data_IF_126982854297
#
_entry.id   IF_126982854297
#
_cell.length_a   1.000
_cell.length_b   1.000
_cell.length_c   1.000
_cell.angle_alpha   90.00
_cell.angle_beta   90.00
_cell.angle_gamma   90.00
#
_symmetry.space_group_name_H-M   'P 1'
#
loop_
_entity.id
_entity.type
_entity.pdbx_description
1 polymer ?
#
# COMPACT_ATOMS: atom_id res chain seq x y z
N UNK A 1 -14.18 -15.82 -7.35
CA UNK A 1 -14.29 -14.31 -6.78
C UNK A 1 -13.02 -13.90 -7.16
N UNK A 2 -12.99 -12.36 -6.48
CA UNK A 2 -11.86 -11.59 -7.15
C UNK A 2 -10.73 -11.82 -5.97
N UNK A 3 -9.46 -12.43 -6.15
CA UNK A 3 -9.07 -11.92 -5.43
C UNK A 3 -8.52 -10.99 -4.48
N UNK A 4 -8.63 -9.62 -4.69
CA UNK A 4 -8.46 -8.29 -4.07
C UNK A 4 -9.83 -8.20 -3.77
N UNK A 5 -9.69 -7.07 -2.76
CA UNK A 5 -11.11 -6.39 -2.33
C UNK A 5 -11.93 -5.54 -3.52
N UNK A 6 -13.15 -5.06 -3.46
CA UNK A 6 -13.72 -4.64 -4.57
C UNK A 6 -14.10 -2.96 -4.08
N UNK A 7 -14.22 -2.30 -4.84
CA UNK A 7 -14.84 -1.01 -4.34
C UNK A 7 -16.28 -0.73 -3.67
N UNK A 8 -16.28 0.10 -2.82
CA UNK A 8 -17.11 -0.14 -1.45
C UNK A 8 -17.21 -1.68 -0.86
N UNK A 9 -16.12 -2.39 -0.56
CA UNK A 9 -16.11 -3.39 0.20
C UNK A 9 -15.49 -2.50 1.85
N UNK A 10 -15.78 -3.42 2.68
CA UNK A 10 -15.24 -2.50 4.29
C UNK A 10 -13.55 -2.99 4.19
N UNK A 11 -13.03 -2.11 4.59
CA UNK A 11 -11.29 -2.01 5.13
C UNK A 11 -11.48 -3.56 6.18
N UNK A 12 -10.73 -4.87 5.95
CA UNK A 12 -10.45 -5.61 6.82
C UNK A 12 -9.34 -4.98 7.82
N UNK A 13 -9.81 -5.53 9.14
CA UNK A 13 -8.79 -5.32 10.06
C UNK A 13 -8.04 -5.68 10.13
N UNK A 14 -6.37 -5.40 11.00
CA UNK A 14 -5.16 -5.50 11.15
C UNK A 14 -4.36 -5.29 12.01
N UNK A 15 -3.78 -5.94 12.81
CA UNK A 15 -2.80 -5.77 13.95
C UNK A 15 -1.24 -5.95 13.99
N UNK A 16 -0.50 -5.25 13.48
CA UNK A 16 0.97 -5.44 12.74
C UNK A 16 1.55 -4.68 13.77
N UNK A 17 3.00 -5.04 13.82
CA UNK A 17 4.10 -4.24 14.37
C UNK A 17 4.61 -2.97 13.36
N UNK A 18 4.83 -1.71 14.07
CA UNK A 18 5.71 -1.43 13.06
C UNK A 18 7.13 -1.05 13.84
N UNK A 19 7.85 -0.26 12.68
CA UNK A 19 9.35 0.50 12.50
C UNK A 19 9.93 1.36 13.99
N UNK A 20 8.43 2.12 14.44
CA UNK A 20 8.52 2.90 15.21
C UNK A 20 7.84 2.29 17.16
N UNK A 21 8.20 0.89 17.05
CA UNK A 21 8.04 0.25 18.12
C UNK A 21 6.59 0.11 18.51
N UNK A 22 5.56 0.82 17.56
CA UNK A 22 4.03 0.98 18.46
C UNK A 22 3.31 -0.54 17.36
N UNK A 23 2.37 -0.52 18.09
CA UNK A 23 1.60 -2.03 17.05
C UNK A 23 -0.01 -0.99 16.38
N UNK A 24 0.09 -1.28 15.27
CA UNK A 24 -1.09 -0.53 14.87
C UNK A 24 -2.30 -1.51 14.07
N UNK A 25 -3.46 -1.01 14.15
CA UNK A 25 -4.51 -1.80 14.19
C UNK A 25 -5.23 -0.65 13.21
N UNK A 26 -6.93 -1.02 12.51
CA UNK A 26 -7.49 -0.21 12.27
C UNK A 26 -8.65 0.82 12.50
N UNK A 27 -8.71 0.69 14.02
CA UNK A 27 -9.29 1.65 14.93
C UNK A 27 -8.23 2.97 15.52
N UNK A 28 -6.95 2.67 15.15
CA UNK A 28 -6.22 3.76 15.45
C UNK A 28 -6.12 5.01 14.30
N UNK A 29 -6.86 4.59 13.32
CA UNK A 29 -6.85 5.12 12.26
C UNK A 29 -8.29 6.68 11.88
N UNK A 30 -9.16 5.66 13.43
CA UNK A 30 -10.94 6.01 13.45
C UNK A 30 -11.08 7.58 12.97
N UNK A 31 -9.97 8.66 13.46
CA UNK A 31 -9.43 9.68 13.44
C UNK A 31 -9.59 10.60 12.28
N UNK A 32 -9.19 9.49 11.37
CA UNK A 32 -8.81 10.16 9.66
C UNK A 32 -10.15 10.31 9.38
N UNK A 33 -10.23 11.09 8.34
CA UNK A 33 -11.19 11.30 7.20
C UNK A 33 -10.78 10.07 5.76
N UNK A 34 -10.02 10.44 5.57
CA UNK A 34 -9.41 9.23 5.00
C UNK A 34 -7.99 8.68 5.18
N UNK A 35 -8.25 6.58 4.90
CA UNK A 35 -7.03 5.78 5.34
C UNK A 35 -6.60 5.25 3.89
N UNK A 36 -4.82 5.51 4.02
CA UNK A 36 -4.48 4.36 2.54
C UNK A 36 -3.54 3.82 3.11
N UNK A 37 -4.25 2.35 2.90
CA UNK A 37 -3.23 1.10 3.19
C UNK A 37 -2.34 0.93 1.99
N UNK A 38 -1.34 0.97 2.28
CA UNK A 38 -0.37 0.28 0.76
C UNK A 38 0.56 -0.73 1.27
N UNK A 39 0.46 -2.00 0.38
CA UNK A 39 1.45 -2.89 0.28
C UNK A 39 2.52 -2.69 -0.04
N UNK A 40 3.67 -2.81 0.60
CA UNK A 40 4.94 -2.16 0.22
C UNK A 40 6.18 -3.09 0.48
N UNK A 41 7.46 -2.72 0.54
CA UNK A 41 8.65 -3.49 0.86
C UNK A 41 10.26 -2.67 0.68
N UNK A 42 11.23 -3.18 1.30
CA UNK A 42 12.71 -2.79 0.99
C UNK A 42 13.39 -2.85 -0.31
N UNK A 43 12.95 -3.59 -1.26
CA UNK A 43 13.92 -4.51 -2.15
C UNK A 43 13.27 -3.85 -4.01
N UNK A 44 12.15 -4.11 -3.86
CA UNK A 44 11.27 -3.48 -5.07
C UNK A 44 11.30 -2.53 -5.98
N UNK A 45 12.35 -2.31 -7.40
CA UNK A 45 13.06 -1.07 -7.49
C UNK A 45 11.16 -0.36 -8.33
N UNK A 46 10.30 -0.93 -8.07
CA UNK A 46 9.47 -0.01 -8.49
C UNK A 46 8.47 0.59 -7.15
N UNK A 47 8.57 -0.07 -5.91
CA UNK A 47 9.16 0.69 -4.60
C UNK A 47 9.91 1.36 -4.49
N UNK A 48 11.03 1.10 -4.61
CA UNK A 48 12.42 2.10 -4.69
C UNK A 48 12.22 3.28 -5.46
N UNK A 49 11.70 2.99 -6.70
CA UNK A 49 11.49 4.44 -7.73
C UNK A 49 10.54 5.16 -7.43
N UNK A 50 9.63 4.57 -6.68
CA UNK A 50 8.78 5.86 -6.46
C UNK A 50 8.39 6.60 -4.70
N UNK A 51 9.26 6.06 -4.05
CA UNK A 51 9.13 6.77 -2.50
C UNK A 51 9.12 7.52 -2.50
N UNK A 52 9.80 8.95 -3.60
CA UNK A 52 10.10 10.48 -3.14
C UNK A 52 8.86 10.79 -3.56
N UNK A 53 8.19 9.80 -4.57
CA UNK A 53 6.67 10.30 -4.91
C UNK A 53 5.54 10.04 -4.22
N UNK A 54 5.99 8.67 -3.69
CA UNK A 54 4.76 8.97 -2.20
C UNK A 54 4.79 9.45 -1.49
N UNK A 55 6.13 9.74 -1.06
CA UNK A 55 6.89 10.76 0.05
C UNK A 55 5.72 12.36 0.09
N UNK A 56 5.96 12.85 -0.96
CA UNK A 56 5.06 14.12 -1.85
C UNK A 56 3.92 13.73 -1.65
N UNK A 57 3.45 12.40 -2.14
CA UNK A 57 2.05 12.63 -1.62
C UNK A 57 1.27 12.97 -0.17
N UNK A 58 1.94 11.80 0.55
CA UNK A 58 1.63 11.75 1.99
C UNK A 58 1.97 13.19 2.35
N UNK A 59 3.13 14.00 2.06
CA UNK A 59 3.03 15.01 3.10
C UNK A 59 2.27 16.21 1.93
N UNK A 60 1.72 16.14 1.26
CA UNK A 60 0.38 16.77 0.41
C UNK A 60 -0.71 16.89 1.41
N UNK A 61 -1.22 15.44 1.66
CA UNK A 61 -2.45 14.79 2.40
C UNK A 61 -2.52 14.84 4.00
N UNK A 62 -1.53 14.54 4.49
CA UNK A 62 -1.25 14.16 5.81
C UNK A 62 -2.29 15.29 6.75
N UNK A 63 -2.12 16.19 6.31
CA UNK A 63 -2.59 17.89 7.17
C UNK A 63 -4.25 17.59 6.63
N UNK A 64 -4.76 16.82 5.65
CA UNK A 64 -5.88 17.05 5.23
C UNK A 64 -6.27 16.06 5.80
N UNK A 65 -6.58 15.51 6.60
CA UNK A 65 -6.67 14.03 7.18
C UNK A 65 -6.87 13.03 6.76
N UNK A 66 -5.56 12.98 5.60
CA UNK A 66 -5.34 11.60 5.28
C UNK A 66 -4.24 10.89 6.15
N UNK A 67 -4.94 9.59 7.06
CA UNK A 67 -3.76 9.16 7.36
C UNK A 67 -3.07 7.83 6.06
N UNK A 68 -1.56 7.85 6.91
CA UNK A 68 -1.28 6.57 5.52
C UNK A 68 -0.36 5.49 6.57
N UNK A 69 -0.78 3.90 6.10
CA UNK A 69 0.78 2.84 6.36
C UNK A 69 0.66 2.32 5.34
N UNK A 70 2.03 2.16 5.19
CA UNK A 70 2.74 0.79 4.35
C UNK A 70 2.65 -0.62 4.92
N UNK A 71 2.68 -1.43 4.66
CA UNK A 71 2.68 -2.47 5.27
C UNK A 71 3.52 -3.88 4.13
N UNK A 72 4.37 -4.32 5.09
CA UNK A 72 5.63 -5.20 4.21
C UNK A 72 4.84 -6.75 4.59
N UNK A 73 4.61 -7.68 3.93
CA UNK A 73 4.01 -8.83 3.92
C UNK A 73 5.19 -9.95 2.94
N UNK A 74 5.86 -9.56 2.37
CA UNK A 74 7.24 -10.40 1.87
C UNK A 74 7.36 -11.13 2.97
N UNK A 75 7.96 -12.53 2.54
CA UNK A 75 8.39 -13.25 3.24
C UNK A 75 10.10 -13.01 3.67
N UNK A 76 10.48 -12.66 4.26
CA UNK A 76 11.99 -12.64 4.40
C UNK A 76 12.99 -14.19 4.33
N UNK A 77 11.96 -15.30 4.18
CA UNK A 77 12.92 -16.69 3.42
C UNK A 77 13.01 -16.51 2.35
N UNK A 78 12.15 -15.89 1.38
CA UNK A 78 12.13 -15.61 -0.15
C UNK A 78 13.00 -14.29 -0.29
N UNK A 79 13.04 -13.26 0.73
CA UNK A 79 13.76 -11.97 0.01
C UNK A 79 14.38 -11.64 1.69
N UNK A 80 15.49 -12.06 2.08
CA UNK A 80 16.10 -11.91 3.45
C UNK A 80 16.12 -10.30 3.54
N UNK A 81 16.26 -9.07 2.95
CA UNK A 81 16.41 -7.64 2.72
C UNK A 81 14.85 -7.09 3.03
N UNK A 82 14.17 -8.00 3.23
CA UNK A 82 12.61 -7.84 3.87
C UNK A 82 12.18 -8.20 5.02
N UNK A 83 12.82 -8.51 5.63
CA UNK A 83 12.85 -9.00 7.23
C UNK A 83 12.83 -7.27 8.13
N UNK A 84 12.29 -7.57 9.02
CA UNK A 84 11.84 -6.51 10.41
C UNK A 84 12.94 -5.33 10.76
N UNK A 85 14.41 -5.89 10.33
CA UNK A 85 15.79 -4.97 10.80
C UNK A 85 15.90 -3.66 9.54
N UNK A 86 15.69 -4.58 8.58
CA UNK A 86 15.89 -3.61 7.21
C UNK A 86 14.79 -3.02 7.12
N UNK A 87 13.37 -3.05 7.59
CA UNK A 87 12.77 -1.95 7.50
C UNK A 87 12.81 -0.99 8.45
N UNK A 88 13.56 -1.19 9.86
CA UNK A 88 14.07 -0.62 11.05
C UNK A 88 14.99 0.64 10.18
N UNK A 89 15.75 0.02 9.54
CA UNK A 89 17.19 0.89 8.83
C UNK A 89 16.45 1.68 7.62
N UNK A 90 15.54 0.76 6.63
CA UNK A 90 15.62 1.94 5.86
C UNK A 90 14.41 3.24 5.88
N UNK A 91 13.30 3.53 6.72
CA UNK A 91 13.13 4.16 7.87
C UNK A 91 13.73 5.19 8.65
N UNK A 92 14.87 4.92 8.93
CA UNK A 92 16.27 5.40 9.46
C UNK A 92 16.82 6.37 8.62
N UNK A 93 17.25 5.51 7.59
CA UNK A 93 18.17 6.31 6.45
C UNK A 93 16.82 7.58 5.76
N UNK A 94 15.88 6.81 5.42
CA UNK A 94 14.87 7.48 4.78
C UNK A 94 14.09 8.78 5.59
N UNK A 95 13.64 8.16 6.65
CA UNK A 95 12.71 9.30 7.33
C UNK A 95 11.51 9.35 6.71
N UNK A 96 10.93 8.54 6.02
CA UNK A 96 9.37 8.44 5.73
C UNK A 96 8.38 8.85 6.19
N UNK A 97 7.25 9.39 5.72
CA UNK A 97 6.45 10.46 6.50
C UNK A 97 5.07 9.20 6.96
N UNK A 98 5.09 7.91 6.36
CA UNK A 98 3.71 6.75 6.92
C UNK A 98 4.33 6.00 8.15
N UNK A 99 3.49 5.08 8.35
CA UNK A 99 3.49 4.23 9.40
C UNK A 99 4.39 3.34 8.57
N UNK A 100 5.52 2.39 8.32
CA UNK A 100 5.99 0.82 8.06
C UNK A 100 5.62 -0.10 9.17
N UNK A 101 4.87 -0.66 8.94
CA UNK A 101 4.72 -2.16 10.08
C UNK A 101 5.09 -3.78 8.78
N UNK A 102 4.53 -4.51 9.75
CA UNK A 102 5.18 -5.96 9.19
C UNK A 102 3.92 -6.46 9.63
N UNK A 103 3.54 -7.31 8.44
CA UNK A 103 2.50 -8.75 8.46
C UNK A 103 3.28 -9.77 8.14
N UNK A 104 4.01 -9.95 8.98
CA UNK A 104 4.84 -11.84 8.94
C UNK A 104 4.35 -13.05 8.74
N UNK A 105 2.90 -12.90 9.14
CA UNK A 105 1.98 -13.78 8.71
C UNK A 105 1.37 -14.16 7.69
N UNK A 106 1.45 -12.91 6.42
CA UNK A 106 0.66 -12.50 5.06
C UNK A 106 -0.81 -12.96 5.57
N UNK A 107 -1.47 -12.67 6.85
CA UNK A 107 -2.85 -12.63 6.74
C UNK A 107 -3.79 -11.31 6.36
N UNK A 108 -2.57 -9.96 6.48
CA UNK A 108 -3.38 -8.65 5.84
C UNK A 108 -3.49 -9.10 4.47
N UNK A 109 -1.97 -9.34 4.09
CA UNK A 109 -1.79 -9.16 2.34
C UNK A 109 -3.13 -9.88 1.98
N UNK A 110 -2.85 -11.47 2.53
CA UNK A 110 -4.29 -12.29 2.11
C UNK A 110 -5.60 -12.07 2.14
N UNK A 111 -5.86 -11.17 3.41
CA UNK A 111 -7.57 -10.11 3.88
C UNK A 111 -7.58 -9.23 2.59
N UNK A 112 -6.63 -8.62 1.85
CA UNK A 112 -6.83 -7.39 1.11
C UNK A 112 -6.27 -8.10 0.14
N UNK A 113 -6.09 -9.42 -0.18
CA UNK A 113 -6.14 -9.63 -1.70
C UNK A 113 -4.79 -8.61 -2.44
N UNK A 114 -3.82 -8.11 -1.88
CA UNK A 114 -2.66 -7.79 -2.39
C UNK A 114 -1.46 -8.68 -3.15
N UNK A 115 -1.96 -7.83 -4.67
CA UNK A 115 -1.06 -8.65 -5.22
C UNK A 115 0.54 -8.01 -5.80
N UNK A 116 0.38 -7.08 -5.49
CA UNK A 116 2.18 -6.33 -6.25
C UNK A 116 2.55 -5.42 -4.85
N UNK A 117 3.75 -4.76 -5.11
CA UNK A 117 4.58 -3.71 -4.33
C UNK A 117 5.05 -3.07 -4.94
N UNK A 118 4.68 -1.74 -5.51
CA UNK A 118 3.38 -1.23 -4.27
C UNK A 118 1.88 -1.81 -4.56
N UNK A 119 1.43 -1.81 -3.90
CA UNK A 119 -0.26 -1.80 -3.97
C UNK A 119 -1.12 -0.85 -3.12
N UNK A 120 -1.96 0.19 -3.12
CA UNK A 120 -2.75 0.98 -2.96
C UNK A 120 -3.90 0.42 -2.44
N UNK A 121 -4.42 1.20 -1.76
CA UNK A 121 -6.14 0.90 -0.67
C UNK A 121 -6.71 2.00 -0.43
N UNK A 122 -7.36 2.79 -0.54
CA UNK A 122 -7.41 4.36 -0.33
C UNK A 122 -9.10 3.84 -0.22
N UNK A 123 -9.30 4.34 1.71
CA UNK A 123 -10.53 4.32 2.13
C UNK A 123 -11.16 5.51 2.37
N UNK A 124 -12.56 5.49 2.20
CA UNK A 124 -13.24 6.82 3.40
C UNK A 124 -13.40 6.87 4.42
N UNK A 125 -13.67 7.54 5.13
CA UNK A 125 -14.08 7.77 6.86
C UNK A 125 -15.13 6.46 6.92
N UNK A 126 -15.69 6.00 6.40
CA UNK A 126 -16.60 5.03 6.75
C UNK A 126 -15.45 3.47 6.74
N UNK A 127 -14.38 3.68 6.12
CA UNK A 127 -13.83 2.47 5.80
C UNK A 127 -14.09 1.41 4.81
N UNK A 128 -14.89 2.54 3.88
CA UNK A 128 -15.52 1.69 2.37
C UNK A 128 -14.01 1.93 1.12
N UNK A 129 -13.54 1.13 0.38
CA UNK A 129 -12.68 1.24 -0.54
C UNK A 129 -13.51 2.12 -1.85
N UNK A 130 -12.66 3.29 -1.76
CA UNK A 130 -12.95 4.20 -2.99
C UNK A 130 -12.09 4.05 -4.13
N UNK A 131 -10.81 3.76 -3.85
CA UNK A 131 -9.75 3.34 -5.40
C UNK A 131 -8.85 2.56 -4.25
N UNK A 132 -8.29 1.49 -5.37
CA UNK A 132 -7.75 0.35 -5.05
C UNK A 132 -6.36 0.39 -6.65
N UNK A 133 -5.29 0.29 -6.23
CA UNK A 133 -4.36 -0.31 -7.84
C UNK A 133 -2.66 0.55 -7.62
N UNK A 134 -2.29 1.25 -8.35
CA UNK A 134 -1.13 1.44 -8.50
C UNK A 134 -1.22 3.14 -8.06
N UNK A 135 0.26 3.52 -7.35
CA UNK A 135 0.17 4.86 -6.90
C UNK A 135 0.17 5.88 -8.09
N UNK A 136 1.38 5.61 -8.96
CA UNK A 136 1.77 6.18 -10.86
C UNK A 136 1.93 5.48 -11.49
N UNK A 137 1.63 5.98 -13.06
CA UNK A 137 1.63 5.13 -13.59
C UNK A 137 3.27 4.74 -14.02
N UNK A 138 4.14 5.50 -13.86
CA UNK A 138 5.49 4.72 -14.24
C UNK A 138 6.34 4.46 -12.85
N UNK A 139 6.29 3.78 -11.69
CA UNK A 139 6.43 3.77 -10.57
C UNK A 139 8.00 3.45 -10.29
N UNK A 140 8.85 2.75 -11.58
CA UNK A 140 10.14 2.56 -11.93
C UNK A 140 11.23 4.01 -12.31
N UNK A 141 10.02 4.78 -12.82
CA UNK A 141 11.15 6.11 -13.46
C UNK A 141 10.08 6.99 -13.36
N UNK A 142 9.58 7.41 -12.10
CA UNK A 142 8.89 8.45 -11.97
C UNK A 142 9.17 10.02 -12.77
N UNK A 143 10.50 10.04 -13.41
CA UNK A 143 11.16 11.58 -14.21
C UNK A 143 9.89 11.53 -15.73
N UNK A 144 9.51 9.89 -15.91
CA UNK A 144 8.57 9.76 -17.27
C UNK A 144 6.99 9.51 -16.83
N UNK A 145 6.97 9.76 -15.29
CA UNK A 145 6.02 9.73 -14.84
C UNK A 145 4.34 10.37 -16.10
N UNK A 146 3.34 10.18 -15.86
CA UNK A 146 2.60 11.41 -16.79
C UNK A 146 1.00 11.23 -15.81
N UNK A 147 1.00 10.38 -14.95
CA UNK A 147 -0.37 10.25 -14.11
C UNK A 147 -0.06 9.81 -12.94
N UNK A 148 0.09 10.52 -11.56
CA UNK A 148 -0.55 10.20 -10.09
C UNK A 148 -1.76 9.59 -10.03
N UNK A 149 -2.65 8.61 -10.06
CA UNK A 149 -3.47 8.07 -9.91
C UNK A 149 -3.83 7.96 -8.37
N UNK A 150 -3.27 8.11 -7.54
CA UNK A 150 -3.09 8.37 -5.88
C UNK A 150 -3.54 9.75 -5.52
N UNK A 151 -2.63 10.93 -6.11
CA UNK A 151 -2.93 12.05 -5.98
C UNK A 151 -4.06 12.24 -6.56
N UNK A 152 -4.50 12.09 -7.63
CA UNK A 152 -6.01 12.20 -8.20
C UNK A 152 -6.88 11.60 -7.62
N UNK A 153 -7.51 10.30 -7.52
CA UNK A 153 -8.05 9.74 -6.39
C UNK A 153 -8.28 10.53 -5.05
N UNK A 154 -7.00 10.75 -4.30
CA UNK A 154 -7.30 11.55 -3.22
C UNK A 154 -7.97 13.08 -3.06
N UNK A 155 -7.30 13.62 -4.48
CA UNK A 155 -8.08 15.05 -4.91
C UNK A 155 -9.80 14.98 -5.07
N UNK A 156 -9.67 13.92 -5.78
CA UNK A 156 -11.21 14.02 -6.12
C UNK A 156 -12.19 13.36 -4.62
N UNK A 157 -11.60 12.81 -3.99
CA UNK A 157 -12.53 12.16 -2.98
C UNK A 157 -12.65 13.17 -1.92
N UNK A 158 -12.00 14.02 -1.38
CA UNK A 158 -11.21 14.86 -0.56
C UNK A 158 -12.41 16.15 -1.02
N UNK A 159 -12.81 16.56 -2.36
CA UNK A 159 -13.71 17.33 -3.24
C UNK A 159 -14.89 17.29 -2.75
N UNK A 160 -15.39 16.10 -2.10
CA UNK A 160 -16.61 15.62 -2.32
C UNK A 160 -17.30 14.36 -3.41
N UNK A 161 -16.09 14.67 -4.45
CA UNK A 161 -16.29 13.54 -5.61
C UNK A 161 -16.21 12.09 -5.84
N UNK A 162 -17.03 11.75 -6.60
CA UNK A 162 -16.16 9.93 -6.61
C UNK A 162 -15.29 9.85 -7.85
N UNK A 163 -14.45 9.13 -7.32
CA UNK A 163 -13.43 8.77 -7.71
C UNK A 163 -13.40 8.42 -9.67
N UNK A 164 -12.65 9.03 -10.08
CA UNK A 164 -13.45 8.60 -11.50
C UNK A 164 -12.79 7.65 -12.41
N UNK A 165 -11.28 7.12 -11.59
CA UNK A 165 -11.06 5.81 -12.20
C UNK A 165 -10.81 5.43 -10.64
N UNK A 166 -11.37 4.09 -10.20
CA UNK A 166 -11.49 4.03 -9.24
C UNK A 166 -10.24 2.89 -8.62
N UNK A 167 -10.51 1.92 -10.40
CA UNK A 167 -9.53 0.90 -9.94
C UNK A 167 -8.62 1.04 -11.24
N UNK A 168 -7.17 1.10 -11.17
CA UNK A 168 -6.24 0.52 -11.63
C UNK A 168 -5.34 -0.89 -11.63
N UNK A 169 -4.38 -1.42 -12.77
CA UNK A 169 -3.63 -2.22 -12.65
C UNK A 169 -2.76 -2.16 -11.27
N UNK A 170 -1.97 -2.59 -10.28
CA UNK A 170 -1.15 -2.33 -9.50
C UNK A 170 0.57 -2.76 -10.20
N UNK A 171 1.24 -1.88 -10.36
CA UNK A 171 2.31 -2.18 -11.26
C UNK A 171 3.35 -2.14 -10.35
N UNK A 172 4.39 -3.46 -10.26
CA UNK A 172 5.38 -3.39 -8.99
C UNK A 172 5.64 -5.04 -9.11
N UNK A 173 6.67 -5.50 -8.11
CA UNK A 173 7.04 -6.94 -8.11
C UNK A 173 6.04 -7.69 -7.46
N UNK A 174 5.93 -9.30 -7.65
CA UNK A 174 4.52 -10.22 -7.20
C UNK A 174 4.75 -9.62 -5.60
N UNK A 175 3.88 -9.79 -4.18
CA UNK A 175 4.07 -10.12 -3.16
C UNK A 175 4.37 -11.57 -3.02
N UNK A 176 5.86 -11.70 -2.41
CA UNK A 176 6.77 -12.97 -1.86
C UNK A 176 6.10 -13.75 -0.47
N UNK A 177 5.29 -14.99 -1.40
CA UNK A 177 4.89 -15.39 -0.56
C UNK A 177 5.58 -16.52 0.22
N UNK A 178 5.23 -16.81 1.20
CA UNK A 178 5.71 -17.75 2.16
C UNK A 178 5.49 -19.30 1.33
N UNK A 179 6.84 -19.79 1.60
CA UNK A 179 6.75 -21.52 0.49
C UNK A 179 6.72 -21.33 -0.73
N UNK A 180 6.85 -20.18 -1.34
CA UNK A 180 6.44 -20.27 -2.89
C UNK A 180 7.59 -19.71 -3.11
N UNK A 181 8.10 -19.60 -4.75
CA UNK A 181 8.90 -18.93 -5.39
C UNK A 181 8.64 -17.70 -5.48
N UNK A 182 9.64 -16.53 -5.94
CA UNK A 182 9.57 -15.41 -6.10
C UNK A 182 8.56 -14.90 -6.95
N UNK A 183 8.66 -15.31 -8.31
CA UNK A 183 7.36 -14.73 -8.97
C UNK A 183 5.90 -15.74 -8.85
N UNK A 184 5.72 -16.54 -7.69
CA UNK A 184 4.39 -17.04 -7.73
C UNK A 184 3.27 -16.36 -7.49
N UNK A 185 2.20 -16.37 -7.92
CA UNK A 185 0.90 -15.63 -7.88
C UNK A 185 -0.69 -16.38 -6.89
N UNK A 186 -1.29 -16.29 -5.94
CA UNK A 186 -2.27 -16.80 -6.06
C UNK A 186 -3.42 -17.52 -7.45
N UNK A 187 -3.71 -18.35 -7.47
CA UNK A 187 -4.42 -19.19 -9.26
C UNK A 187 -5.86 -17.88 -9.16
N UNK A 188 -6.17 -17.08 -8.66
CA UNK A 188 -7.14 -16.02 -8.51
C UNK A 188 -7.27 -14.95 -8.53
N UNK A 189 -5.59 -14.70 -8.71
CA UNK A 189 -5.22 -13.37 -9.11
C UNK A 189 -5.47 -12.94 -10.30
N UNK A 190 -5.58 -11.64 -10.55
CA UNK A 190 -5.67 -11.26 -11.89
C UNK A 190 -5.35 -10.21 -11.91
N UNK A 191 -5.47 -9.49 -13.23
CA UNK A 191 -5.27 -7.80 -13.60
C UNK A 191 -6.85 -6.92 -13.31
N UNK A 192 -6.97 -5.93 -12.30
CA UNK A 192 -8.24 -5.37 -11.89
C UNK A 192 -8.73 -4.69 -12.78
N UNK A 193 -7.79 -4.37 -14.49
CA UNK A 193 -8.83 -3.41 -15.44
C UNK A 193 -8.78 -4.18 -16.49
#
# INVERSE_FOLDING_TARGET
MAFTLRIGDKAPDFKVPATDGKTYSLVDFAKSKVLVVFFTCNHCPYVVGSDEVTRATVERFRDKGVAFIGINSNSENTYPTDDFAHMVERMKTHGFPWVYARDKSQDVAKAYGALRTPHFYVFDQDRKLVYTGRGVDNPRNTAEMKVNDLDRALEEHLAGKRVSVPLTNPIGCNVKWEGKDAHWMPPDACDLV
#
